data_IF_260008428756
#
_entry.id   IF_260008428756
#
_cell.length_a   1.000
_cell.length_b   1.000
_cell.length_c   1.000
_cell.angle_alpha   90.00
_cell.angle_beta   90.00
_cell.angle_gamma   90.00
#
_symmetry.space_group_name_H-M   'P 1'
#
loop_
_entity.id
_entity.type
_entity.pdbx_description
1 polymer ?
#
# COMPACT_ATOMS: atom_id res chain seq x y z
N UNK A 1 -0.11 -2.45 13.90
CA UNK A 1 -1.00 -1.91 13.43
C UNK A 1 -2.29 -1.10 14.84
N UNK A 2 -3.29 -2.14 15.61
CA UNK A 2 -3.49 -1.67 16.87
C UNK A 2 -2.99 -0.29 17.30
N UNK A 3 -2.20 0.06 17.34
CA UNK A 3 -0.98 1.29 18.23
C UNK A 3 -1.37 2.48 17.23
N UNK A 4 -1.10 1.99 15.67
CA UNK A 4 -0.97 3.00 14.91
C UNK A 4 -2.55 3.44 14.06
N UNK A 5 -3.99 2.82 14.58
CA UNK A 5 -5.16 2.97 14.44
C UNK A 5 -5.58 3.91 15.98
N UNK A 6 -4.86 3.54 16.99
CA UNK A 6 -5.42 4.04 18.16
C UNK A 6 -4.69 5.91 17.66
N UNK A 7 -3.35 5.56 17.99
CA UNK A 7 -2.78 6.88 17.34
C UNK A 7 -3.28 8.02 16.47
N UNK A 8 -3.85 7.46 15.41
CA UNK A 8 -4.37 8.44 14.31
C UNK A 8 -5.97 8.78 14.71
N UNK A 9 -6.26 8.28 15.45
CA UNK A 9 -7.95 8.13 16.03
C UNK A 9 -7.93 9.36 16.89
N UNK A 10 -6.75 9.56 18.15
CA UNK A 10 -6.52 10.51 19.16
C UNK A 10 -6.27 12.15 18.31
N UNK A 11 -5.39 11.56 17.18
CA UNK A 11 -4.53 12.46 16.34
C UNK A 11 -5.78 13.54 16.13
N UNK A 12 -6.66 12.71 15.45
CA UNK A 12 -8.31 13.48 14.76
C UNK A 12 -8.70 14.25 15.53
N UNK A 13 -9.42 14.14 16.76
CA UNK A 13 -10.04 14.51 17.68
C UNK A 13 -8.97 15.41 18.40
N UNK A 14 -7.73 15.20 18.83
CA UNK A 14 -6.92 16.60 19.61
C UNK A 14 -6.24 17.09 18.64
N UNK A 15 -6.01 16.90 17.65
CA UNK A 15 -4.97 17.69 17.28
C UNK A 15 -5.13 18.14 15.65
N UNK A 16 -5.78 17.14 15.11
CA UNK A 16 -6.28 18.04 13.53
C UNK A 16 -6.75 18.97 13.91
N UNK A 17 -6.74 20.13 12.67
CA UNK A 17 -7.32 21.47 12.90
C UNK A 17 -9.40 20.79 12.39
N UNK A 18 -10.43 21.81 12.85
CA UNK A 18 -11.74 22.13 12.09
C UNK A 18 -11.69 21.87 10.27
N UNK A 19 -10.66 22.99 10.11
CA UNK A 19 -10.32 22.57 8.39
C UNK A 19 -9.79 21.80 7.88
N UNK A 20 -8.89 21.04 8.67
CA UNK A 20 -8.06 19.70 7.89
C UNK A 20 -9.58 18.49 8.31
N UNK A 21 -10.02 18.38 9.10
CA UNK A 21 -11.13 17.49 9.14
C UNK A 21 -12.13 17.87 8.22
N UNK A 22 -12.26 18.72 7.77
CA UNK A 22 -13.59 19.12 6.85
C UNK A 22 -12.99 18.99 5.43
N UNK A 23 -11.44 19.03 5.18
CA UNK A 23 -10.69 19.12 3.93
C UNK A 23 -11.07 17.30 3.77
N UNK A 24 -10.63 16.61 4.61
CA UNK A 24 -10.40 15.07 4.59
C UNK A 24 -12.27 14.51 4.52
N UNK A 25 -13.61 15.44 4.82
CA UNK A 25 -14.38 14.90 4.56
C UNK A 25 -14.11 15.57 3.40
N UNK A 26 -14.17 16.35 2.91
CA UNK A 26 -14.61 16.79 1.13
C UNK A 26 -13.99 15.27 0.42
N UNK A 27 -12.77 15.20 0.87
CA UNK A 27 -12.13 14.26 0.15
C UNK A 27 -12.29 12.85 -0.08
N UNK A 28 -13.01 12.87 1.19
CA UNK A 28 -13.78 11.39 1.07
C UNK A 28 -15.21 11.44 0.48
N UNK A 29 -15.95 12.53 0.55
CA UNK A 29 -17.21 12.62 -0.35
C UNK A 29 -17.01 12.44 -1.49
N UNK A 30 -15.84 12.79 -2.04
CA UNK A 30 -15.49 12.70 -3.45
C UNK A 30 -14.87 11.58 -4.36
N UNK A 31 -14.32 10.67 -3.37
CA UNK A 31 -13.94 9.51 -3.46
C UNK A 31 -14.31 8.21 -3.33
N UNK A 32 -15.08 7.87 -4.46
CA UNK A 32 -15.93 6.78 -4.18
C UNK A 32 -14.59 5.51 -4.37
N UNK A 33 -15.02 4.49 -3.96
CA UNK A 33 -14.71 3.10 -3.54
C UNK A 33 -15.86 1.56 -4.14
N UNK A 34 -15.84 0.85 -5.47
CA UNK A 34 -16.15 0.30 -6.03
C UNK A 34 -16.35 -1.22 -4.61
N UNK A 35 -17.84 -1.23 -4.18
CA UNK A 35 -17.75 -2.50 -3.32
C UNK A 35 -17.52 -3.84 -3.98
N UNK A 36 -17.99 -4.86 -3.12
CA UNK A 36 -17.81 -6.83 -3.93
C UNK A 36 -18.81 -6.73 -5.30
N UNK A 37 -20.07 -5.26 -5.49
CA UNK A 37 -21.42 -5.55 -6.09
C UNK A 37 -21.19 -4.91 -7.57
N UNK A 38 -19.96 -3.76 -7.39
CA UNK A 38 -19.73 -2.99 -7.97
C UNK A 38 -20.18 -1.88 -7.67
N UNK A 39 -20.92 -1.44 -7.01
CA UNK A 39 -21.78 0.06 -6.23
C UNK A 39 -20.80 1.15 -5.74
N UNK A 40 -20.69 2.12 -6.03
CA UNK A 40 -19.75 3.02 -5.11
C UNK A 40 -20.14 3.38 -3.99
N UNK A 41 -19.25 3.27 -3.03
CA UNK A 41 -19.38 3.81 -1.29
C UNK A 41 -18.38 4.38 -1.26
N UNK A 42 -18.75 5.47 -0.37
CA UNK A 42 -17.93 6.68 0.35
C UNK A 42 -17.64 6.05 1.78
N UNK A 43 -16.36 6.83 2.15
CA UNK A 43 -16.07 6.27 3.46
C UNK A 43 -16.08 7.58 4.18
N UNK A 44 -16.21 7.88 5.61
CA UNK A 44 -16.20 8.76 6.18
C UNK A 44 -14.69 9.76 5.96
N UNK A 45 -14.69 10.82 6.31
CA UNK A 45 -13.61 11.62 6.46
C UNK A 45 -11.80 11.05 7.59
N UNK A 46 -12.99 10.47 8.85
CA UNK A 46 -12.03 9.89 9.41
C UNK A 46 -11.56 8.52 9.16
N UNK A 47 -12.64 7.61 8.48
CA UNK A 47 -12.02 6.48 8.20
C UNK A 47 -10.71 6.81 6.83
N UNK A 48 -10.78 7.73 5.79
CA UNK A 48 -10.09 7.69 5.00
C UNK A 48 -9.07 8.38 5.36
N UNK A 49 -8.60 9.13 6.57
CA UNK A 49 -7.62 9.63 7.18
C UNK A 49 -6.59 8.73 7.94
N UNK A 50 -7.33 7.82 8.65
CA UNK A 50 -6.79 6.36 8.85
C UNK A 50 -6.81 5.27 8.05
N UNK A 51 -7.43 5.01 6.88
CA UNK A 51 -6.88 4.33 5.50
C UNK A 51 -5.54 5.01 4.83
N UNK A 52 -5.37 6.05 4.80
CA UNK A 52 -4.51 6.87 4.12
C UNK A 52 -3.26 6.81 5.30
N UNK A 53 -3.40 7.59 6.24
CA UNK A 53 -1.98 7.14 7.18
C UNK A 53 -1.50 5.64 7.86
N UNK A 54 -2.19 5.01 8.34
CA UNK A 54 -2.01 3.47 8.59
C UNK A 54 -0.56 2.83 8.09
N UNK A 55 -0.81 2.68 6.71
CA UNK A 55 0.52 2.09 5.97
C UNK A 55 1.47 2.69 5.78
N UNK A 56 1.54 4.89 5.84
CA UNK A 56 2.39 5.26 5.92
C UNK A 56 3.33 5.31 7.14
N UNK A 57 2.72 5.20 8.32
CA UNK A 57 3.24 4.91 9.82
C UNK A 57 3.80 3.25 9.76
N UNK A 58 3.37 2.37 8.81
CA UNK A 58 3.77 1.47 8.84
C UNK A 58 5.09 1.25 8.19
N UNK A 59 5.45 2.10 7.09
CA UNK A 59 6.25 2.42 6.28
C UNK A 59 7.35 3.34 7.11
N UNK A 60 7.04 3.51 8.04
CA UNK A 60 8.12 5.14 8.70
C UNK A 60 7.74 6.13 7.55
N UNK A 61 7.13 6.77 7.02
CA UNK A 61 6.69 7.32 6.50
C UNK A 61 6.42 8.77 7.38
N UNK A 62 6.14 9.71 7.15
CA UNK A 62 5.38 11.12 7.48
C UNK A 62 3.80 10.65 7.14
N UNK A 63 3.18 11.30 8.39
CA UNK A 63 1.46 11.05 8.56
C UNK A 63 1.39 12.26 7.87
N UNK A 64 0.22 12.11 6.56
CA UNK A 64 0.12 13.05 6.31
C UNK A 64 -0.96 13.99 6.78
N UNK A 65 -1.47 15.30 7.57
CA UNK A 65 -2.81 15.82 8.41
C UNK A 65 -3.54 16.65 7.13
N UNK A 66 -2.96 17.35 6.22
CA UNK A 66 -3.57 18.10 5.25
C UNK A 66 -4.45 16.75 3.96
N UNK A 67 -5.76 17.20 3.75
CA UNK A 67 -6.32 15.69 2.59
C UNK A 67 -5.62 16.48 1.73
N UNK A 68 -5.83 14.97 0.60
CA UNK A 68 -5.87 15.39 -0.91
C UNK A 68 -6.49 16.72 -1.44
N UNK A 69 -6.07 17.39 -2.04
CA UNK A 69 -6.61 17.59 -3.48
C UNK A 69 -7.54 17.19 -4.46
N UNK A 70 -6.61 15.92 -4.77
CA UNK A 70 -6.78 15.51 -6.06
C UNK A 70 -7.82 14.48 -5.40
N UNK A 71 -9.13 14.20 -5.77
CA UNK A 71 -10.50 13.36 -5.48
C UNK A 71 -10.00 12.09 -6.60
N UNK A 72 -8.79 11.41 -6.15
CA UNK A 72 -8.96 9.79 -6.68
C UNK A 72 -8.14 8.89 -5.44
N UNK A 73 -8.14 7.76 -5.43
CA UNK A 73 -7.06 7.17 -5.09
C UNK A 73 -5.23 6.65 -5.22
N UNK A 74 -5.09 7.64 -6.25
CA UNK A 74 -3.91 7.47 -6.96
C UNK A 74 -3.64 6.44 -7.70
N UNK A 75 -3.11 6.26 -8.89
CA UNK A 75 -3.09 5.37 -9.55
C UNK A 75 -1.63 4.75 -10.30
N UNK A 76 -1.28 3.60 -10.44
CA UNK A 76 -0.19 3.06 -10.86
C UNK A 76 -0.22 1.89 -12.17
N UNK A 77 0.43 1.60 -12.46
CA UNK A 77 0.81 0.50 -13.62
C UNK A 77 0.79 -0.92 -12.87
N UNK A 78 0.08 -2.22 -13.29
CA UNK A 78 0.14 -3.38 -12.44
C UNK A 78 1.20 -3.80 -12.33
N UNK A 79 1.98 -4.14 -11.44
CA UNK A 79 3.62 -4.51 -10.85
C UNK A 79 3.19 -5.65 -11.09
N UNK A 80 4.20 -6.45 -12.02
CA UNK A 80 5.23 -7.31 -11.82
C UNK A 80 5.95 -7.93 -10.72
N UNK A 81 5.54 -9.45 -10.29
CA UNK A 81 6.13 -9.34 -8.94
C UNK A 81 6.15 -11.12 -8.84
N UNK A 82 8.00 -11.42 -8.87
CA UNK A 82 8.01 -12.87 -8.97
C UNK A 82 8.85 -13.78 -7.59
N UNK A 83 8.75 -14.26 -7.40
CA UNK A 83 9.89 -15.26 -6.51
C UNK A 83 11.28 -15.43 -7.03
N UNK A 84 12.26 -15.31 -6.49
CA UNK A 84 13.62 -15.89 -6.82
C UNK A 84 13.84 -16.12 -5.65
N UNK A 85 13.53 -17.58 -5.73
CA UNK A 85 14.40 -18.75 -4.87
C UNK A 85 16.21 -18.85 -4.21
N UNK A 86 16.70 -18.67 -6.04
CA UNK A 86 18.12 -18.38 -5.47
C UNK A 86 18.69 -16.97 -4.66
N UNK A 87 18.05 -16.03 -4.34
CA UNK A 87 17.71 -15.23 -3.46
C UNK A 87 17.26 -14.74 -2.17
N UNK A 88 16.03 -15.66 -2.50
CA UNK A 88 14.81 -15.54 -1.10
C UNK A 88 14.51 -14.27 -1.23
N UNK A 89 14.17 -13.82 -2.66
CA UNK A 89 13.44 -12.07 -2.98
C UNK A 89 12.13 -11.81 -3.42
N UNK A 90 11.35 -11.42 -3.19
CA UNK A 90 10.41 -10.85 -4.40
C UNK A 90 11.04 -9.64 -5.10
N UNK A 91 10.86 -9.89 -6.49
CA UNK A 91 11.37 -9.11 -7.57
C UNK A 91 10.28 -8.14 -7.75
N UNK A 92 10.43 -7.19 -7.91
CA UNK A 92 9.05 -6.42 -7.86
C UNK A 92 9.52 -5.28 -9.50
N UNK A 93 9.05 -5.51 -10.71
CA UNK A 93 8.75 -4.98 -12.19
C UNK A 93 7.60 -3.93 -11.64
N UNK A 94 7.98 -2.80 -11.25
CA UNK A 94 6.88 -1.67 -11.92
C UNK A 94 7.88 -0.90 -13.41
N UNK A 95 6.62 -0.10 -13.88
CA UNK A 95 6.90 0.98 -14.36
C UNK A 95 7.49 2.39 -13.90
N UNK A 96 9.14 2.83 -14.69
CA UNK A 96 9.89 3.31 -14.11
C UNK A 96 8.92 4.96 -14.59
N UNK A 97 8.47 5.10 -15.60
CA UNK A 97 7.78 6.20 -15.60
C UNK A 97 6.69 6.45 -14.52
N UNK A 98 6.25 5.69 -13.24
CA UNK A 98 4.94 5.44 -13.31
C UNK A 98 5.39 7.28 -11.95
N UNK A 99 4.40 7.79 -11.62
CA UNK A 99 4.48 9.14 -11.25
C UNK A 99 4.83 8.97 -9.61
N UNK A 100 4.72 7.64 -8.82
CA UNK A 100 4.96 7.57 -7.61
C UNK A 100 6.74 7.27 -7.69
N UNK A 101 6.86 6.83 -8.84
CA UNK A 101 8.84 6.78 -8.64
C UNK A 101 9.03 7.52 -8.59
N UNK A 102 9.11 8.89 -9.31
CA UNK A 102 8.86 10.16 -9.60
C UNK A 102 8.28 11.30 -8.62
N UNK A 103 8.38 10.69 -7.21
CA UNK A 103 7.45 11.55 -6.53
C UNK A 103 8.19 11.39 -4.59
N UNK A 104 8.70 12.51 -4.06
CA UNK A 104 9.42 12.25 -2.64
C UNK A 104 8.86 12.27 -1.96
N UNK A 105 8.93 11.03 -0.89
CA UNK A 105 7.78 10.87 0.10
C UNK A 105 6.66 10.00 -0.12
N UNK A 106 6.24 9.46 -1.22
CA UNK A 106 5.16 8.61 -1.98
C UNK A 106 6.10 6.93 -1.78
N UNK A 107 5.78 5.94 -1.71
CA UNK A 107 6.11 4.60 -1.49
C UNK A 107 5.53 3.67 -1.97
N UNK A 108 5.30 2.99 -2.91
CA UNK A 108 5.73 1.26 -3.29
C UNK A 108 5.38 0.39 -1.27
N UNK A 109 4.55 -0.20 -0.96
CA UNK A 109 4.17 -0.64 0.49
C UNK A 109 4.04 -2.12 0.01
N UNK A 110 4.45 -3.43 0.38
CA UNK A 110 4.47 -4.70 0.21
C UNK A 110 3.93 -5.32 1.46
N UNK A 111 3.33 -5.92 1.37
CA UNK A 111 3.04 -7.13 2.99
C UNK A 111 2.54 -8.43 1.63
N UNK A 112 3.33 -9.36 3.05
CA UNK A 112 3.01 -10.81 2.40
C UNK A 112 2.78 -11.76 3.41
N UNK A 113 2.29 -12.98 3.08
CA UNK A 113 1.65 -14.02 3.68
C UNK A 113 2.71 -15.13 4.15
N UNK A 114 2.37 -16.24 5.08
CA UNK A 114 3.30 -17.51 4.92
C UNK A 114 3.12 -18.36 3.46
N UNK A 115 3.93 -18.54 3.47
CA UNK A 115 3.94 -19.82 2.39
C UNK A 115 2.89 -20.63 2.78
N UNK A 116 1.88 -20.76 1.29
CA UNK A 116 0.94 -22.16 1.53
C UNK A 116 1.46 -23.05 0.69
N UNK A 117 0.86 -24.13 0.44
CA UNK A 117 1.00 -25.30 -0.92
C UNK A 117 0.44 -24.80 -1.90
N UNK A 118 0.79 -24.72 -3.44
CA UNK A 118 0.68 -24.33 -4.47
C UNK A 118 -0.82 -24.52 -4.84
N UNK A 119 -1.45 -25.63 -4.52
CA UNK A 119 -2.51 -25.95 -4.61
C UNK A 119 -3.88 -24.76 -4.19
N UNK A 120 -3.71 -23.95 -3.09
CA UNK A 120 -4.20 -23.01 -2.70
C UNK A 120 -4.41 -21.65 -3.78
N UNK A 121 -5.59 -21.18 -3.82
CA UNK A 121 -5.69 -20.57 -5.17
C UNK A 121 -6.00 -19.70 -4.18
N UNK A 122 -6.62 -19.38 -3.27
CA UNK A 122 -7.17 -17.86 -2.70
C UNK A 122 -6.62 -17.59 -1.15
N UNK A 123 -5.92 -16.49 -0.58
CA UNK A 123 -5.66 -16.50 0.95
C UNK A 123 -6.49 -15.19 1.27
N UNK A 124 -6.95 -14.74 2.65
CA UNK A 124 -7.75 -13.29 2.84
C UNK A 124 -6.74 -12.64 3.82
N UNK A 125 -5.51 -12.95 4.24
CA UNK A 125 -4.53 -12.69 5.58
C UNK A 125 -4.41 -13.82 6.53
N UNK A 126 -3.76 -13.57 7.80
CA UNK A 126 -2.94 -12.22 7.76
C UNK A 126 -1.70 -11.95 6.95
N UNK A 127 -1.59 -10.96 6.49
CA UNK A 127 -0.29 -10.36 5.97
C UNK A 127 0.79 -9.67 6.67
N UNK A 128 1.83 -9.63 6.74
CA UNK A 128 2.95 -8.80 7.41
C UNK A 128 3.49 -7.88 6.50
N UNK A 129 4.08 -6.55 6.60
CA UNK A 129 5.00 -5.91 6.08
C UNK A 129 6.19 -6.98 5.70
N UNK A 130 6.77 -6.73 4.42
CA UNK A 130 7.67 -7.29 3.50
C UNK A 130 8.53 -5.88 3.29
N UNK A 131 8.44 -5.16 2.76
CA UNK A 131 9.28 -4.15 2.60
C UNK A 131 8.47 -2.79 1.89
N UNK A 132 9.42 -1.83 1.49
CA UNK A 132 9.15 -0.32 1.19
C UNK A 132 10.49 -0.09 0.35
N UNK A 133 9.72 0.74 -0.86
CA UNK A 133 10.49 1.13 -2.07
C UNK A 133 10.20 2.50 -2.40
N UNK A 134 10.84 3.50 -1.76
CA UNK A 134 10.49 4.45 -1.91
C UNK A 134 10.91 5.24 -3.18
N UNK A 135 9.91 6.25 -3.29
CA UNK A 135 9.89 7.46 -4.83
C UNK A 135 10.76 8.35 -4.23
N UNK A 136 11.44 8.73 -5.61
CA UNK A 136 12.52 10.29 -4.95
C UNK A 136 12.47 11.00 -6.44
N UNK A 137 12.30 11.96 -6.31
CA UNK A 137 11.93 12.94 -7.98
C UNK A 137 13.78 13.08 -7.62
N UNK A 138 14.63 12.93 -7.42
CA UNK A 138 16.10 13.71 -7.09
C UNK A 138 17.09 12.65 -7.77
N UNK A 139 16.26 10.97 -7.40
CA UNK A 139 17.28 9.88 -8.03
C UNK A 139 15.87 8.63 -8.02
N UNK A 140 15.04 9.13 -9.14
CA UNK A 140 14.30 7.89 -9.63
C UNK A 140 14.93 6.22 -9.98
N UNK A 141 14.00 5.35 -9.07
CA UNK A 141 14.63 4.11 -8.67
C UNK A 141 14.42 3.19 -10.22
N UNK A 142 15.62 2.68 -10.61
CA UNK A 142 15.24 1.80 -11.93
C UNK A 142 14.60 0.30 -11.66
N UNK A 143 13.92 -0.11 -12.60
CA UNK A 143 13.07 -1.34 -12.46
C UNK A 143 13.98 -2.53 -12.87
N UNK A 144 14.15 -3.60 -12.08
CA UNK A 144 13.35 -3.80 -11.10
C UNK A 144 13.72 -3.59 -9.22
N UNK A 145 13.01 -3.82 -8.57
CA UNK A 145 13.91 -4.06 -6.83
C UNK A 145 13.42 -4.77 -6.70
N UNK A 146 14.16 -5.48 -5.38
CA UNK A 146 13.58 -6.58 -4.82
C UNK A 146 13.71 -6.19 -2.97
N UNK A 147 13.30 -7.12 -2.52
CA UNK A 147 12.39 -6.86 -1.04
C UNK A 147 12.23 -8.15 -0.34
N UNK A 148 13.27 -8.88 0.69
CA UNK A 148 13.50 -9.92 1.55
C UNK A 148 11.84 -9.88 1.81
N UNK A 149 11.02 -11.15 1.71
CA UNK A 149 9.49 -11.50 2.33
C UNK A 149 10.20 -11.81 3.73
N UNK A 150 9.10 -11.23 4.95
CA UNK A 150 9.13 -11.95 6.21
C UNK A 150 8.58 -13.37 6.53
N UNK A 151 8.52 -13.90 5.23
CA UNK A 151 8.59 -15.99 5.66
C UNK A 151 9.19 -16.05 3.88
N UNK A 152 10.00 -16.92 4.35
CA UNK A 152 10.89 -17.11 2.78
C UNK A 152 9.86 -18.31 2.63
N UNK A 153 10.00 -18.66 0.79
CA UNK A 153 9.08 -19.48 0.46
C UNK A 153 10.00 -20.73 0.08
N UNK A 154 9.97 -21.85 0.28
CA UNK A 154 10.77 -23.01 -0.58
C UNK A 154 10.01 -23.23 -2.07
N UNK A 155 11.16 -24.55 -2.86
CA UNK A 155 10.62 -24.71 -3.64
C UNK A 155 9.03 -25.00 -4.02
N UNK A 156 7.65 -25.04 -4.55
CA UNK A 156 6.09 -26.00 -4.73
C UNK A 156 5.60 -25.15 -3.80
N UNK A 157 6.05 -24.01 -3.09
CA UNK A 157 5.06 -22.95 -2.32
C UNK A 157 4.93 -21.98 -3.19
N UNK A 158 3.59 -21.58 -2.82
CA UNK A 158 3.04 -20.12 -3.01
C UNK A 158 3.08 -19.18 -1.97
N UNK A 159 3.33 -17.61 -2.42
CA UNK A 159 3.63 -16.83 -1.69
C UNK A 159 2.49 -15.77 -1.87
N UNK A 160 1.89 -15.55 -1.00
CA UNK A 160 0.74 -14.61 -0.83
C UNK A 160 0.64 -13.15 -0.34
N UNK A 161 0.12 -12.28 -1.09
CA UNK A 161 1.06 -10.74 -0.83
C UNK A 161 0.02 -9.83 -1.65
N UNK A 162 -0.35 -8.29 -1.02
CA UNK A 162 -0.56 -7.45 -1.70
C UNK A 162 0.14 -6.53 -1.43
N UNK A 163 0.42 -5.28 -2.56
CA UNK A 163 0.84 -4.35 -2.78
C UNK A 163 0.11 -3.05 -2.76
N UNK A 164 0.38 -1.86 -2.22
CA UNK A 164 -0.08 -0.30 -2.29
C UNK A 164 0.48 0.65 -3.20
N UNK A 165 0.47 1.44 -3.56
CA UNK A 165 1.60 2.78 -3.66
C UNK A 165 0.77 3.90 -2.74
N UNK A 166 1.32 4.44 -1.48
CA UNK A 166 1.11 5.89 -0.69
C UNK A 166 1.67 6.72 -1.92
N UNK A 167 0.88 7.74 -1.96
CA UNK A 167 1.53 8.99 -2.87
C UNK A 167 1.59 10.42 -1.47
N UNK A 168 2.61 11.07 -1.85
CA UNK A 168 3.44 12.09 -1.13
C UNK A 168 2.26 12.88 0.13
N UNK A 169 1.04 12.99 -0.96
CA UNK A 169 -0.30 13.90 -0.77
C UNK A 169 -1.12 13.25 -0.07
N UNK A 170 -0.83 12.06 0.29
CA UNK A 170 -1.47 11.07 1.54
C UNK A 170 -2.16 10.31 0.51
N UNK A 171 -2.83 9.93 -0.66
CA UNK A 171 -3.53 9.42 -1.61
C UNK A 171 -2.99 7.60 -1.30
N UNK A 172 -3.57 6.76 -1.10
CA UNK A 172 -3.34 5.32 -1.55
C UNK A 172 -4.23 4.56 -2.30
N UNK A 173 -3.65 4.14 -2.78
CA UNK A 173 -3.53 3.18 -4.14
C UNK A 173 -4.92 1.99 -3.77
N UNK A 174 -5.78 1.44 -4.58
CA UNK A 174 -5.97 0.17 -4.32
C UNK A 174 -5.00 -0.64 -4.28
N UNK A 175 -5.28 -1.38 -3.85
CA UNK A 175 -4.91 -3.13 -3.49
C UNK A 175 -4.43 -3.80 -4.84
N UNK A 176 -3.40 -4.09 -5.03
CA UNK A 176 -3.00 -5.28 -6.33
C UNK A 176 -2.23 -6.35 -5.52
N UNK A 177 -3.46 -7.49 -5.31
CA UNK A 177 -3.05 -8.41 -4.76
C UNK A 177 -2.46 -9.70 -5.50
N UNK A 178 -1.92 -10.77 -4.73
CA UNK A 178 -0.83 -11.25 -5.85
C UNK A 178 -0.21 -12.92 -5.24
N UNK A 179 -0.28 -13.68 -5.56
CA UNK A 179 -0.40 -15.31 -5.17
C UNK A 179 0.22 -15.53 -5.91
N UNK A 180 2.25 -16.27 -5.74
CA UNK A 180 3.00 -16.50 -6.61
C UNK A 180 3.71 -17.66 -5.96
N UNK A 181 4.22 -18.52 -7.31
CA UNK A 181 4.87 -19.62 -6.74
C UNK A 181 6.48 -19.76 -6.61
N UNK A 182 7.41 -19.79 -5.59
CA UNK A 182 8.41 -20.35 -5.46
C UNK A 182 8.72 -21.25 -6.71
N UNK A 183 9.49 -21.17 -7.74
CA UNK A 183 10.39 -21.74 -8.73
C UNK A 183 11.51 -21.78 -8.26
N UNK A 184 12.16 -23.15 -8.66
CA UNK A 184 13.30 -23.45 -8.70
C UNK A 184 14.61 -22.16 -9.54
#
# INVERSE_FOLDING_TARGET
>A
VRNAVASLVNHWHDTLTAGQRTDWETYAANTAFVNRLGDPTFLSGINQYVRSNVPRIQALLARVDDAPATFNTGEFTAISIVFSEALGQLVFSFQATDAWNNEDGSALIAWSARPQNDTINFFKGPYRKAGVILGSLALPLASPQNMVPPFLAVEDQKLFGTVRISRADGRLSVKQDFGIIALA
#
